data_IF_235018230891
#
_entry.id   IF_235018230891
#
_cell.length_a   1.000
_cell.length_b   1.000
_cell.length_c   1.000
_cell.angle_alpha   90.00
_cell.angle_beta   90.00
_cell.angle_gamma   90.00
#
_symmetry.space_group_name_H-M   'P 1'
#
loop_
_entity.id
_entity.type
_entity.pdbx_description
1 polymer ?
#
# COMPACT_ATOMS: atom_id res chain seq x y z
N UNK A 1 -36.21 -29.02 -36.98
CA UNK A 1 -34.95 -28.78 -36.90
C UNK A 1 -35.26 -26.98 -36.77
N UNK A 2 -36.47 -26.05 -36.83
CA UNK A 2 -36.32 -24.62 -37.07
C UNK A 2 -36.07 -24.38 -35.76
N UNK A 3 -36.44 -24.78 -34.43
CA UNK A 3 -36.59 -24.49 -33.11
C UNK A 3 -34.82 -24.24 -32.51
N UNK A 4 -34.28 -25.51 -32.92
CA UNK A 4 -32.83 -25.84 -32.87
C UNK A 4 -31.64 -24.80 -33.50
N UNK A 5 -32.04 -24.49 -34.77
CA UNK A 5 -31.70 -23.24 -35.44
C UNK A 5 -32.13 -22.15 -35.42
N UNK A 6 -32.89 -22.04 -34.94
CA UNK A 6 -32.91 -20.44 -34.07
C UNK A 6 -32.86 -19.91 -32.72
N UNK A 7 -32.35 -21.28 -32.06
CA UNK A 7 -31.97 -20.97 -30.97
C UNK A 7 -30.53 -20.66 -30.68
N UNK A 8 -29.53 -20.94 -31.85
CA UNK A 8 -28.26 -21.17 -32.08
C UNK A 8 -27.52 -20.10 -32.51
N UNK A 9 -28.64 -19.23 -33.70
CA UNK A 9 -28.83 -17.99 -34.37
C UNK A 9 -28.99 -16.91 -33.39
N UNK A 10 -29.82 -16.85 -31.78
CA UNK A 10 -30.09 -16.05 -30.88
C UNK A 10 -29.41 -15.86 -30.16
N UNK A 11 -28.41 -16.89 -29.49
CA UNK A 11 -27.36 -16.90 -28.67
C UNK A 11 -26.49 -15.83 -29.07
N UNK A 12 -25.20 -15.73 -30.13
CA UNK A 12 -24.26 -15.13 -30.46
C UNK A 12 -24.70 -13.53 -30.19
N UNK A 13 -26.24 -13.18 -31.04
CA UNK A 13 -26.65 -12.16 -31.02
C UNK A 13 -26.94 -11.62 -29.16
N UNK A 14 -27.17 -12.48 -28.57
CA UNK A 14 -27.24 -12.31 -26.96
C UNK A 14 -26.18 -11.93 -26.18
N UNK A 15 -24.94 -12.58 -26.25
CA UNK A 15 -24.12 -12.55 -26.20
C UNK A 15 -23.20 -11.48 -26.77
N UNK A 16 -23.19 -11.00 -27.89
CA UNK A 16 -22.71 -9.44 -28.32
C UNK A 16 -23.12 -8.57 -27.92
N UNK A 17 -24.80 -8.47 -27.44
CA UNK A 17 -25.24 -7.37 -26.64
C UNK A 17 -25.04 -7.71 -25.10
N UNK A 18 -25.11 -8.46 -24.89
CA UNK A 18 -23.90 -8.63 -23.09
C UNK A 18 -22.46 -7.98 -23.28
N UNK A 19 -21.93 -8.51 -23.81
CA UNK A 19 -20.78 -7.92 -24.06
C UNK A 19 -20.82 -6.51 -24.26
N UNK A 20 -21.21 -5.92 -25.57
CA UNK A 20 -21.39 -4.56 -25.49
C UNK A 20 -22.25 -3.68 -24.59
N UNK A 21 -23.11 -4.31 -23.60
CA UNK A 21 -23.67 -3.92 -22.36
C UNK A 21 -22.05 -3.59 -21.22
N UNK A 22 -21.90 -4.94 -21.20
CA UNK A 22 -20.68 -4.86 -20.47
C UNK A 22 -19.51 -3.91 -20.52
N UNK A 23 -19.17 -4.07 -21.68
CA UNK A 23 -17.97 -2.64 -21.92
C UNK A 23 -18.17 -1.33 -22.32
N UNK A 24 -19.94 -0.45 -21.97
CA UNK A 24 -20.38 0.39 -21.53
C UNK A 24 -20.33 0.99 -20.33
N UNK A 25 -20.75 -0.47 -19.41
CA UNK A 25 -20.65 -0.18 -18.40
C UNK A 25 -19.10 -0.07 -17.32
N UNK A 26 -17.99 -0.80 -18.23
CA UNK A 26 -16.78 -0.51 -18.19
C UNK A 26 -16.56 1.18 -17.94
N UNK A 27 -16.41 1.43 -19.60
CA UNK A 27 -16.49 2.68 -19.79
C UNK A 27 -17.07 4.03 -18.79
N UNK A 28 -17.86 3.39 -18.08
CA UNK A 28 -18.65 4.54 -16.91
C UNK A 28 -17.84 4.57 -15.47
N UNK A 29 -17.62 6.06 -15.38
CA UNK A 29 -17.11 6.36 -13.84
C UNK A 29 -16.87 5.25 -12.90
N UNK A 30 -18.67 4.55 -12.78
CA UNK A 30 -18.45 3.76 -11.77
C UNK A 30 -18.23 2.29 -12.58
N UNK A 31 -17.78 1.75 -13.36
CA UNK A 31 -17.46 0.38 -13.81
C UNK A 31 -15.63 0.63 -13.86
N UNK A 32 -15.27 2.09 -13.88
CA UNK A 32 -14.03 1.94 -13.58
C UNK A 32 -13.58 1.40 -12.37
N UNK A 33 -14.39 2.44 -11.01
CA UNK A 33 -14.33 1.93 -10.13
C UNK A 33 -14.32 0.65 -9.42
N UNK A 34 -15.52 -0.02 -9.95
CA UNK A 34 -15.58 -1.19 -9.94
C UNK A 34 -14.51 -2.37 -10.23
N UNK A 35 -13.85 -2.14 -11.79
CA UNK A 35 -12.85 -2.61 -12.28
C UNK A 35 -11.22 -2.40 -10.87
N UNK A 36 -11.39 -1.53 -10.79
CA UNK A 36 -10.09 -0.98 -10.33
C UNK A 36 -10.12 -1.51 -8.40
N UNK A 37 -11.19 -1.67 -8.47
CA UNK A 37 -11.71 -2.53 -7.10
C UNK A 37 -11.02 -4.19 -6.64
N UNK A 38 -11.68 -4.76 -8.26
CA UNK A 38 -11.23 -6.05 -8.23
C UNK A 38 -9.56 -5.99 -8.55
N UNK A 39 -8.97 -5.56 -9.21
CA UNK A 39 -8.01 -4.85 -9.23
C UNK A 39 -7.00 -4.91 -8.24
N UNK A 40 -7.37 -4.22 -7.39
CA UNK A 40 -6.72 -3.86 -6.31
C UNK A 40 -7.34 -5.52 -5.29
N UNK A 41 -8.37 -6.29 -4.88
CA UNK A 41 -8.41 -7.50 -4.58
C UNK A 41 -7.53 -8.23 -4.82
N UNK A 42 -7.10 -8.26 -6.33
CA UNK A 42 -6.37 -9.49 -6.88
C UNK A 42 -4.60 -8.98 -6.48
N UNK A 43 -4.09 -7.98 -6.48
CA UNK A 43 -3.18 -7.00 -6.18
C UNK A 43 -3.09 -7.72 -4.57
N UNK A 44 -3.75 -7.27 -4.16
CA UNK A 44 -4.06 -7.49 -2.42
C UNK A 44 -3.33 -9.61 -2.17
N UNK A 45 -4.78 -10.41 -2.82
CA UNK A 45 -4.22 -11.62 -2.53
C UNK A 45 -2.80 -11.79 -3.04
N UNK A 46 -1.86 -11.10 -4.51
CA UNK A 46 -0.87 -11.72 -4.56
C UNK A 46 0.11 -11.56 -3.81
N UNK A 47 0.06 -10.29 -3.12
CA UNK A 47 0.98 -9.00 -2.20
C UNK A 47 0.96 -10.04 -0.88
N UNK A 48 -0.17 -10.83 -0.19
CA UNK A 48 -0.33 -11.77 0.93
C UNK A 48 0.31 -12.93 0.33
N UNK A 49 0.05 -13.49 -0.49
CA UNK A 49 0.63 -14.72 -0.91
C UNK A 49 2.33 -14.57 -1.03
N UNK A 50 3.13 -13.81 -1.48
CA UNK A 50 4.28 -13.32 -1.90
C UNK A 50 5.39 -13.19 -0.94
N UNK A 51 4.68 -11.44 0.04
CA UNK A 51 5.28 -10.94 0.65
C UNK A 51 5.06 -11.32 2.22
N UNK A 52 3.84 -12.51 2.48
CA UNK A 52 3.42 -12.52 3.67
C UNK A 52 4.01 -13.35 4.01
N UNK A 53 4.01 -14.48 3.88
CA UNK A 53 5.30 -15.96 3.98
C UNK A 53 6.78 -15.41 4.13
N UNK A 54 6.96 -14.40 3.56
CA UNK A 54 8.52 -14.11 3.80
C UNK A 54 8.70 -13.16 5.02
N UNK A 55 7.58 -12.15 5.18
CA UNK A 55 7.21 -11.69 6.30
C UNK A 55 7.11 -12.28 7.69
N UNK A 56 6.45 -13.46 7.77
CA UNK A 56 6.29 -14.29 8.70
C UNK A 56 7.54 -15.11 8.96
N UNK A 57 8.10 -15.55 8.25
CA UNK A 57 9.26 -15.96 8.15
C UNK A 57 10.51 -15.65 9.12
N UNK A 58 10.55 -13.90 8.70
CA UNK A 58 11.40 -12.84 9.36
C UNK A 58 11.22 -12.69 10.76
N UNK A 59 9.90 -12.72 10.69
CA UNK A 59 9.35 -12.88 12.58
C UNK A 59 9.54 -14.04 13.12
N UNK A 60 9.45 -14.99 12.66
CA UNK A 60 9.75 -16.21 13.67
C UNK A 60 11.13 -16.10 13.74
N UNK A 61 11.86 -15.73 12.56
CA UNK A 61 13.76 -15.44 12.99
C UNK A 61 13.90 -15.13 14.18
N UNK A 62 13.56 -13.58 14.71
CA UNK A 62 13.79 -12.57 15.12
C UNK A 62 12.65 -13.36 16.69
N UNK A 63 11.98 -13.84 16.65
CA UNK A 63 11.53 -14.50 17.64
C UNK A 63 12.04 -15.29 18.46
N UNK A 64 12.66 -16.15 17.57
CA UNK A 64 13.29 -17.51 18.03
C UNK A 64 14.82 -16.67 18.27
N UNK A 65 15.50 -15.64 17.95
CA UNK A 65 16.54 -15.15 18.63
C UNK A 65 16.48 -14.16 19.84
N UNK A 66 15.16 -13.74 19.74
CA UNK A 66 15.16 -13.50 21.56
C UNK A 66 14.92 -14.46 22.38
N UNK A 67 14.35 -15.67 22.06
CA UNK A 67 14.05 -16.93 23.06
C UNK A 67 15.75 -17.45 23.23
N UNK A 68 16.15 -17.33 22.24
CA UNK A 68 17.68 -17.78 22.27
C UNK A 68 18.44 -16.82 23.51
N UNK A 69 17.61 -15.30 23.22
CA UNK A 69 19.15 -14.60 23.94
C UNK A 69 18.62 -15.25 25.43
N UNK A 70 17.25 -15.38 25.90
CA UNK A 70 16.65 -15.31 26.96
C UNK A 70 17.36 -16.55 27.55
N UNK A 71 17.19 -17.39 26.84
CA UNK A 71 17.73 -18.66 27.35
C UNK A 71 18.97 -18.76 28.01
N UNK A 72 19.91 -18.03 26.71
CA UNK A 72 21.52 -17.86 26.67
C UNK A 72 21.69 -17.26 28.40
N UNK A 73 21.21 -15.83 28.20
CA UNK A 73 20.72 -14.94 29.55
C UNK A 73 20.84 -15.80 30.67
N UNK A 74 19.47 -16.65 31.07
CA UNK A 74 18.81 -17.22 31.87
C UNK A 74 20.40 -18.50 32.22
N UNK A 75 20.76 -19.07 31.78
CA UNK A 75 21.57 -20.34 31.76
C UNK A 75 22.72 -19.62 32.53
N UNK A 76 23.53 -18.72 31.48
CA UNK A 76 24.35 -17.25 32.60
C UNK A 76 24.29 -17.36 33.41
N UNK A 77 22.99 -16.84 34.33
CA UNK A 77 22.41 -16.52 35.77
C UNK A 77 22.51 -17.59 36.23
N UNK A 78 21.84 -18.69 35.78
CA UNK A 78 21.76 -20.34 36.47
C UNK A 78 23.69 -20.76 37.37
N UNK A 79 24.79 -20.44 36.14
CA UNK A 79 26.13 -20.91 36.20
C UNK A 79 26.48 -19.78 37.22
N UNK A 80 25.71 -18.36 37.64
CA UNK A 80 26.44 -17.41 38.57
C UNK A 80 26.54 -18.17 40.28
N UNK A 81 28.06 -18.34 40.82
CA UNK A 81 28.53 -18.91 41.71
C UNK A 81 28.58 -17.94 43.03
N UNK A 82 27.63 -16.63 42.69
CA UNK A 82 27.93 -15.34 43.77
C UNK A 82 29.05 -14.93 44.09
N UNK A 83 30.27 -15.16 43.43
CA UNK A 83 31.66 -14.30 42.88
C UNK A 83 31.65 -13.60 42.74
N UNK A 84 32.29 -12.04 43.11
CA UNK A 84 32.78 -10.68 42.76
C UNK A 84 33.05 -10.92 41.05
N UNK A 85 34.25 -11.89 41.01
CA UNK A 85 34.87 -12.09 39.43
C UNK A 85 33.60 -13.02 38.88
N UNK A 86 32.76 -13.71 39.14
CA UNK A 86 31.82 -14.05 38.31
C UNK A 86 30.49 -13.15 37.88
N UNK A 87 30.37 -12.15 38.45
CA UNK A 87 29.11 -10.88 38.31
C UNK A 87 30.26 -10.16 37.74
N UNK A 88 31.30 -9.84 37.35
CA UNK A 88 31.74 -9.20 36.13
C UNK A 88 32.32 -9.85 34.75
N UNK A 89 32.22 -10.87 34.82
CA UNK A 89 32.35 -11.72 33.60
C UNK A 89 30.63 -12.40 32.90
N UNK A 90 29.90 -12.29 33.78
CA UNK A 90 28.54 -12.44 33.41
C UNK A 90 27.82 -10.56 32.88
N UNK A 91 28.31 -9.85 33.35
CA UNK A 91 28.15 -8.38 32.96
C UNK A 91 28.76 -7.99 31.73
N UNK A 92 29.65 -8.44 31.32
CA UNK A 92 31.28 -8.22 30.36
C UNK A 92 30.09 -9.10 29.31
N UNK A 93 29.72 -10.11 29.47
CA UNK A 93 28.88 -11.81 28.11
C UNK A 93 27.99 -10.23 27.88
N UNK A 94 27.09 -9.89 28.91
CA UNK A 94 25.59 -9.06 28.26
C UNK A 94 25.97 -8.07 27.87
N UNK A 95 26.95 -7.38 28.13
CA UNK A 95 27.55 -6.14 27.18
C UNK A 95 28.13 -6.50 25.89
N UNK A 96 28.37 -7.71 26.12
CA UNK A 96 28.64 -8.40 24.54
C UNK A 96 27.83 -8.69 23.34
N UNK A 97 26.61 -9.31 24.41
CA UNK A 97 25.40 -10.27 23.12
C UNK A 97 24.51 -8.55 23.10
N UNK A 98 23.77 -8.04 24.34
CA UNK A 98 23.14 -7.53 24.10
C UNK A 98 22.83 -6.73 22.60
N UNK A 99 23.67 -5.59 22.75
CA UNK A 99 24.08 -4.54 21.39
C UNK A 99 24.27 -5.36 20.22
N UNK A 100 24.08 -6.67 20.41
CA UNK A 100 24.23 -7.52 18.71
C UNK A 100 22.71 -8.14 18.36
N UNK A 101 22.09 -8.16 19.57
CA UNK A 101 20.84 -8.35 19.80
C UNK A 101 19.66 -6.83 19.29
N UNK A 102 20.27 -5.89 19.62
CA UNK A 102 19.59 -4.73 19.55
C UNK A 102 19.68 -4.13 18.06
N UNK A 103 21.12 -4.52 17.38
CA UNK A 103 21.44 -3.87 16.56
C UNK A 103 20.89 -4.53 15.03
N UNK A 104 20.46 -6.23 15.23
CA UNK A 104 19.38 -7.00 14.31
C UNK A 104 18.00 -6.42 14.30
N UNK A 105 17.70 -6.48 15.82
CA UNK A 105 16.22 -5.56 16.07
C UNK A 105 15.90 -4.32 14.96
N UNK A 106 16.74 -3.85 15.07
CA UNK A 106 17.03 -2.56 14.78
C UNK A 106 16.99 -2.00 13.28
N UNK A 107 17.68 -2.63 12.79
CA UNK A 107 17.85 -3.10 11.29
C UNK A 107 16.51 -3.79 10.60
N UNK A 108 15.42 -5.17 11.22
CA UNK A 108 14.67 -5.22 11.13
C UNK A 108 13.80 -4.45 10.88
N UNK A 109 13.61 -3.48 11.87
CA UNK A 109 12.76 -2.56 12.02
C UNK A 109 12.57 -1.63 11.26
N UNK A 110 13.84 -1.43 10.91
CA UNK A 110 14.55 -0.08 10.02
C UNK A 110 13.89 -0.97 8.95
N UNK A 111 13.89 -1.74 7.87
CA UNK A 111 13.72 -2.03 7.04
C UNK A 111 12.47 -2.92 6.23
N UNK A 112 11.19 -3.26 7.50
CA UNK A 112 10.59 -4.11 7.45
C UNK A 112 9.20 -4.35 8.53
N UNK A 113 9.38 -3.66 9.28
CA UNK A 113 8.76 -4.35 10.50
C UNK A 113 8.63 -3.04 11.60
N UNK A 114 7.66 -2.52 11.13
CA UNK A 114 7.34 -1.34 12.08
C UNK A 114 6.24 -1.54 13.36
N UNK A 115 5.79 -2.50 13.44
CA UNK A 115 4.50 -2.80 14.48
C UNK A 115 4.63 -4.53 14.40
N UNK A 116 4.18 -5.01 15.77
CA UNK A 116 4.10 -6.16 15.64
C UNK A 116 2.36 -6.64 14.92
N UNK A 117 1.60 -6.02 14.15
CA UNK A 117 0.54 -6.43 13.66
C UNK A 117 1.36 -7.09 12.10
N UNK A 118 0.67 -7.93 11.41
CA UNK A 118 1.25 -8.35 10.28
C UNK A 118 0.99 -7.40 9.35
N UNK A 119 1.90 -6.73 8.23
CA UNK A 119 1.58 -5.61 7.58
C UNK A 119 1.20 -6.21 5.99
N UNK A 120 1.30 -7.64 5.79
CA UNK A 120 1.06 -7.95 4.75
C UNK A 120 -0.09 -8.64 4.54
N UNK A 121 -0.92 -8.54 5.82
CA UNK A 121 -2.56 -9.02 6.16
C UNK A 121 -3.55 -8.45 4.65
N UNK A 122 -4.45 -9.04 4.50
CA UNK A 122 -5.38 -8.21 4.10
C UNK A 122 -6.04 -7.13 3.62
N UNK A 123 -6.28 -6.80 4.41
CA UNK A 123 -6.50 -5.55 4.80
C UNK A 123 -5.15 -4.29 4.45
N UNK A 124 -3.90 -4.43 5.08
CA UNK A 124 -2.80 -3.98 4.41
C UNK A 124 -2.29 -3.69 3.08
N UNK A 125 -2.48 -5.43 2.30
CA UNK A 125 -1.63 -5.08 0.84
C UNK A 125 -3.33 -4.72 0.25
N UNK A 126 -4.26 -4.40 0.71
CA UNK A 126 -5.37 -4.08 -0.37
C UNK A 126 -5.57 -2.34 -0.18
N UNK A 127 -4.92 -1.82 1.40
CA UNK A 127 -4.47 -0.21 1.51
C UNK A 127 -3.07 -0.02 0.15
N UNK A 128 -2.56 -1.29 0.71
CA UNK A 128 -1.12 -0.99 0.29
C UNK A 128 -1.31 -0.73 -2.00
N UNK A 129 -2.23 -1.61 -2.41
CA UNK A 129 -2.84 -1.29 -3.77
C UNK A 129 -3.33 -0.15 -3.70
N UNK A 130 -3.86 0.15 -3.08
CA UNK A 130 -4.44 1.62 -2.90
C UNK A 130 -3.49 2.65 -3.57
N UNK A 131 -2.48 2.70 -2.64
CA UNK A 131 -1.27 3.67 -2.36
C UNK A 131 -0.42 3.60 -3.90
N UNK A 132 -0.54 2.44 -4.46
CA UNK A 132 0.06 2.00 -6.25
C UNK A 132 -0.78 2.91 -6.97
N UNK A 133 -2.08 2.87 -7.15
CA UNK A 133 -3.00 3.66 -8.11
C UNK A 133 -3.38 5.06 -7.36
N UNK A 134 -3.17 5.18 -6.33
CA UNK A 134 -3.19 6.87 -6.13
C UNK A 134 -1.68 7.71 -5.81
N UNK A 135 -1.10 7.40 -6.83
CA UNK A 135 0.34 8.11 -6.75
C UNK A 135 -0.04 9.89 -6.54
N UNK A 136 -0.61 10.36 -5.84
CA UNK A 136 -1.97 10.76 -5.39
C UNK A 136 -1.78 12.06 -4.33
N UNK A 137 -1.27 11.55 -2.97
CA UNK A 137 -0.60 12.76 -1.79
C UNK A 137 0.63 13.07 -1.78
N UNK A 138 1.30 13.07 -2.51
CA UNK A 138 2.53 13.82 -3.00
C UNK A 138 2.33 14.64 -4.18
N UNK A 139 1.49 14.32 -5.83
CA UNK A 139 1.66 14.46 -6.95
C UNK A 139 0.47 15.35 -6.94
N UNK A 140 -0.81 15.50 -6.29
CA UNK A 140 -1.87 16.13 -6.29
C UNK A 140 -2.08 17.06 -5.65
N UNK A 141 -1.46 17.12 -4.39
CA UNK A 141 -0.96 17.97 -3.10
C UNK A 141 -0.64 19.15 -3.93
N UNK A 142 0.66 18.99 -4.90
CA UNK A 142 1.77 19.56 -5.43
C UNK A 142 0.59 20.47 -7.19
N UNK A 143 0.26 19.38 -7.33
CA UNK A 143 -0.42 19.88 -8.60
C UNK A 143 -1.50 21.36 -8.55
N UNK A 144 -2.58 20.78 -7.24
CA UNK A 144 -3.20 21.90 -6.73
C UNK A 144 -3.15 23.17 -6.49
N UNK A 145 -1.52 22.91 -5.54
CA UNK A 145 -0.48 24.55 -5.18
C UNK A 145 -0.39 24.84 -6.69
N UNK A 146 -0.30 24.30 -8.10
CA UNK A 146 0.60 25.20 -8.82
C UNK A 146 -0.65 25.60 -9.86
N UNK A 147 -1.49 24.84 -9.93
CA UNK A 147 -2.65 24.98 -11.09
C UNK A 147 -4.02 26.20 -10.62
N UNK A 148 -4.55 25.53 -9.51
CA UNK A 148 -5.40 26.43 -9.26
C UNK A 148 -5.23 27.98 -8.99
N UNK A 149 -4.13 28.43 -8.68
CA UNK A 149 -4.07 30.02 -8.69
C UNK A 149 -3.88 30.46 -10.24
N UNK A 150 -3.18 29.72 -11.25
CA UNK A 150 -3.24 30.15 -12.55
C UNK A 150 -4.57 30.40 -12.99
N UNK A 151 -5.52 29.14 -12.84
CA UNK A 151 -6.30 29.45 -13.31
C UNK A 151 -7.15 30.67 -13.15
N UNK A 152 -7.62 30.37 -11.47
CA UNK A 152 -7.81 31.72 -11.27
C UNK A 152 -7.68 33.27 -11.67
N UNK A 153 -6.49 33.31 -11.66
CA UNK A 153 -5.59 34.63 -12.01
C UNK A 153 -6.58 34.80 -13.60
N UNK A 154 -6.44 33.86 -14.74
CA UNK A 154 -6.64 33.95 -15.71
C UNK A 154 -7.83 34.25 -16.53
N UNK A 155 -9.13 33.39 -15.11
CA UNK A 155 -10.16 33.79 -15.63
C UNK A 155 -10.33 35.27 -14.88
N UNK A 156 -10.05 35.92 -13.96
CA UNK A 156 -10.23 37.26 -13.55
C UNK A 156 -9.40 38.21 -14.70
N UNK A 157 -8.31 37.88 -15.47
CA UNK A 157 -7.89 38.64 -16.56
C UNK A 157 -9.30 38.76 -17.76
N UNK A 158 -9.83 37.31 -17.88
CA UNK A 158 -10.58 37.13 -19.35
C UNK A 158 -12.09 37.85 -18.49
N UNK A 159 -12.00 37.69 -17.41
CA UNK A 159 -13.33 38.76 -17.39
C UNK A 159 -13.58 40.79 -17.73
N UNK A 160 -11.88 41.07 -16.98
CA UNK A 160 -12.00 42.48 -17.26
C UNK A 160 -11.76 42.59 -18.89
N UNK A 161 -10.95 42.22 -19.40
CA UNK A 161 -10.78 41.80 -21.25
C UNK A 161 -12.41 42.10 -21.69
N UNK A 162 -13.08 41.46 -21.36
CA UNK A 162 -14.69 41.24 -21.92
C UNK A 162 -15.07 42.59 -21.71
N UNK A 163 -15.10 43.10 -20.63
CA UNK A 163 -15.71 44.38 -19.81
C UNK A 163 -15.17 45.42 -20.41
N UNK A 164 -14.02 45.53 -20.89
CA UNK A 164 -13.30 46.80 -21.46
C UNK A 164 -13.87 46.34 -23.31
N UNK A 165 -13.82 45.50 -24.07
CA UNK A 165 -14.56 45.07 -24.81
C UNK A 165 -15.54 45.79 -25.42
N UNK A 166 -16.71 45.00 -24.40
CA UNK A 166 -17.72 45.49 -24.63
C UNK A 166 -18.07 46.77 -24.71
N UNK A 167 -17.36 47.45 -23.95
CA UNK A 167 -17.62 49.39 -23.92
C UNK A 167 -17.21 49.77 -24.75
N UNK A 168 -15.68 49.44 -25.13
CA UNK A 168 -14.97 50.00 -26.75
C UNK A 168 -16.42 49.67 -27.70
N UNK A 169 -16.65 48.81 -27.90
CA UNK A 169 -17.85 48.66 -29.16
C UNK A 169 -18.53 48.82 -28.93
N UNK A 170 -19.31 49.60 -27.79
CA UNK A 170 -20.52 50.33 -27.86
C UNK A 170 -20.62 51.78 -27.99
N UNK A 171 -19.30 52.22 -28.01
CA UNK A 171 -18.74 53.30 -27.83
C UNK A 171 -18.61 53.65 -30.00
N UNK A 172 -18.51 53.00 -30.40
CA UNK A 172 -18.03 52.90 -31.97
C UNK A 172 -19.42 53.12 -32.75
#
# INVERSE_FOLDING_TARGET
>A
MDQLQQGILESPKRLHKAIRTLINIIKSWFGLLILLMIYSLLGAYVFMEVEGPAERKRRAGLLRERLYLGDLLWNLTLNYDGDPQSYNNWTQYVKEQLPRYEERIYQAYKYSMSSDAEVWDFYGALLYCGTIYTTIATTIILIMFIIIPFTIIATVILTIIIIINIDITTII
#
